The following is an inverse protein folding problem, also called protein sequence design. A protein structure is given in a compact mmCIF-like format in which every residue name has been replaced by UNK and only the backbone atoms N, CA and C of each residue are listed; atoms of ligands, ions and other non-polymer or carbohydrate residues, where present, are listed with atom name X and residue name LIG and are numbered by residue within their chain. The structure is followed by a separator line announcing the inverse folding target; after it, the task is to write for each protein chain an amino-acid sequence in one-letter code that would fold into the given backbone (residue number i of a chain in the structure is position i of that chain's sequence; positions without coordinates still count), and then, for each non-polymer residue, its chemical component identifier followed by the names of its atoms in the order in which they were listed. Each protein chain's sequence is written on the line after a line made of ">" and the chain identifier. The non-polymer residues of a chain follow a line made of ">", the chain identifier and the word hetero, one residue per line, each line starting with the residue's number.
data_IF_716814614938
#
_entry.id   IF_716814614938
#
_cell.length_a   1.000
_cell.length_b   1.000
_cell.length_c   1.000
_cell.angle_alpha   90.00
_cell.angle_beta   90.00
_cell.angle_gamma   90.00
#
_symmetry.space_group_name_H-M   'P 1'
#
loop_
_entity.id
_entity.type
_entity.pdbx_description
1 polymer ?
#
# COMPACT_ATOMS: atom_id res chain seq x y z
N UNK A 1 -44.19 -40.98 -60.97
CA UNK A 1 -43.30 -40.88 -59.65
C UNK A 1 -44.52 -40.53 -58.45
N UNK A 2 -45.25 -41.00 -57.74
CA UNK A 2 -46.56 -40.21 -57.23
C UNK A 2 -46.65 -40.35 -55.91
N UNK A 3 -46.96 -39.34 -55.57
CA UNK A 3 -47.89 -38.90 -54.08
C UNK A 3 -48.45 -40.35 -53.39
N UNK A 4 -48.98 -40.44 -52.07
CA UNK A 4 -49.52 -39.34 -51.23
C UNK A 4 -48.47 -39.20 -49.70
N UNK A 5 -48.82 -38.64 -48.95
CA UNK A 5 -48.69 -38.38 -46.82
C UNK A 5 -49.79 -39.11 -46.52
N UNK A 6 -49.72 -39.62 -45.20
CA UNK A 6 -50.61 -40.66 -44.37
C UNK A 6 -50.70 -39.91 -43.14
N UNK A 7 -51.76 -39.90 -42.36
CA UNK A 7 -51.62 -39.14 -40.92
C UNK A 7 -53.55 -40.82 -41.25
N UNK A 8 -54.02 -41.21 -39.94
CA UNK A 8 -53.90 -40.81 -38.50
C UNK A 8 -53.83 -42.50 -38.00
N UNK A 9 -53.79 -42.39 -36.85
CA UNK A 9 -54.94 -44.34 -36.11
C UNK A 9 -55.01 -43.09 -34.66
N UNK A 10 -55.84 -43.30 -34.25
CA UNK A 10 -56.97 -42.95 -32.62
C UNK A 10 -56.71 -43.89 -31.73
N UNK A 11 -56.84 -43.99 -30.59
CA UNK A 11 -57.72 -44.58 -30.09
C UNK A 11 -57.22 -44.13 -28.20
N UNK A 12 -58.20 -42.90 -28.19
CA UNK A 12 -59.23 -42.90 -26.48
C UNK A 12 -58.51 -43.36 -25.02
N UNK A 13 -58.60 -42.35 -24.12
CA UNK A 13 -59.64 -41.94 -23.55
C UNK A 13 -59.45 -41.16 -22.33
N UNK A 14 -60.66 -39.87 -22.24
CA UNK A 14 -60.91 -39.52 -20.90
C UNK A 14 -59.81 -38.61 -20.41
N UNK A 15 -60.45 -37.17 -20.24
CA UNK A 15 -60.88 -36.02 -19.37
C UNK A 15 -61.15 -36.36 -18.22
N UNK A 16 -60.83 -35.89 -16.66
CA UNK A 16 -61.82 -34.57 -16.39
C UNK A 16 -61.00 -33.84 -16.25
N UNK A 17 -61.66 -32.05 -16.53
CA UNK A 17 -61.49 -31.13 -16.36
C UNK A 17 -61.22 -31.22 -14.51
N UNK A 18 -60.41 -29.87 -14.38
CA UNK A 18 -60.76 -29.14 -13.46
C UNK A 18 -59.99 -27.72 -13.80
N UNK A 19 -60.46 -26.35 -14.49
CA UNK A 19 -60.08 -25.01 -14.76
C UNK A 19 -60.52 -24.36 -13.38
N UNK A 20 -59.27 -23.54 -12.71
CA UNK A 20 -59.18 -22.31 -12.17
C UNK A 20 -58.51 -21.15 -12.34
N UNK A 21 -58.97 -19.83 -12.46
CA UNK A 21 -57.59 -18.90 -12.91
C UNK A 21 -56.72 -18.65 -12.06
N UNK A 22 -55.52 -18.00 -12.59
CA UNK A 22 -54.70 -16.48 -11.78
C UNK A 22 -55.29 -15.50 -11.73
N UNK A 23 -55.59 -15.62 -10.28
CA UNK A 23 -56.20 -14.02 -9.64
C UNK A 23 -54.57 -13.37 -9.75
N UNK A 24 -54.61 -11.55 -10.48
CA UNK A 24 -53.29 -10.72 -10.24
C UNK A 24 -53.45 -10.27 -8.54
N UNK A 25 -52.41 -10.07 -8.05
CA UNK A 25 -52.51 -9.53 -6.39
C UNK A 25 -52.62 -8.51 -6.22
N UNK A 26 -53.52 -7.89 -5.20
CA UNK A 26 -54.17 -6.47 -5.31
C UNK A 26 -53.09 -5.34 -4.90
N UNK A 27 -53.28 -4.32 -5.32
CA UNK A 27 -52.80 -3.47 -5.21
C UNK A 27 -52.26 -3.15 -3.47
N UNK A 28 -51.08 -2.56 -2.98
CA UNK A 28 -50.79 -1.92 -2.06
C UNK A 28 -51.35 -0.62 -1.81
N UNK A 29 -51.56 -0.15 -0.38
CA UNK A 29 -52.10 0.91 -0.18
C UNK A 29 -50.88 1.51 0.43
N UNK A 30 -50.70 3.02 0.00
CA UNK A 30 -49.73 3.70 -0.13
C UNK A 30 -49.61 4.22 1.46
N UNK A 31 -48.86 4.02 2.37
CA UNK A 31 -48.41 4.87 4.32
C UNK A 31 -47.16 5.47 3.87
N UNK A 32 -47.44 6.54 3.97
CA UNK A 32 -45.52 7.01 4.01
C UNK A 32 -45.65 6.64 5.61
N UNK A 33 -44.38 6.31 5.93
CA UNK A 33 -43.30 5.97 6.87
C UNK A 33 -42.01 6.53 6.67
N UNK A 34 -41.70 7.69 7.56
CA UNK A 34 -40.31 7.98 7.06
C UNK A 34 -39.40 7.11 7.45
N UNK A 35 -38.66 6.06 6.66
CA UNK A 35 -37.68 5.66 6.64
C UNK A 35 -36.02 6.82 6.85
N UNK A 36 -36.70 7.51 8.59
CA UNK A 36 -35.18 8.04 8.75
C UNK A 36 -34.37 6.80 9.07
N UNK A 37 -33.94 5.51 8.52
CA UNK A 37 -32.89 4.90 8.77
C UNK A 37 -31.82 5.37 9.35
N UNK A 38 -31.91 5.30 10.23
CA UNK A 38 -30.13 5.74 11.17
C UNK A 38 -29.07 4.95 10.51
N UNK A 39 -28.78 5.90 9.43
CA UNK A 39 -27.11 5.53 9.22
C UNK A 39 -26.53 5.50 10.57
N UNK A 40 -26.54 4.34 10.99
CA UNK A 40 -25.46 3.93 11.93
C UNK A 40 -24.50 4.02 11.32
N UNK A 41 -23.49 5.01 11.93
CA UNK A 41 -22.36 5.45 11.36
C UNK A 41 -21.59 4.27 11.19
N UNK A 42 -21.44 3.88 10.28
CA UNK A 42 -20.14 3.06 9.72
C UNK A 42 -18.67 3.53 10.18
N UNK A 43 -18.64 3.34 11.43
CA UNK A 43 -16.80 3.74 12.07
C UNK A 43 -16.26 3.42 10.76
N UNK A 44 -14.85 4.14 10.22
CA UNK A 44 -14.49 3.94 8.48
C UNK A 44 -13.17 2.65 9.10
N UNK A 45 -13.81 1.66 8.42
CA UNK A 45 -12.88 0.41 9.09
C UNK A 45 -11.22 0.92 8.96
N UNK A 46 -10.71 0.54 9.52
CA UNK A 46 -9.11 0.63 9.88
C UNK A 46 -8.59 0.12 8.45
N UNK A 47 -7.57 0.46 8.43
CA UNK A 47 -6.75 0.39 7.04
C UNK A 47 -5.95 -0.93 7.06
N UNK A 48 -6.35 -2.00 6.64
CA UNK A 48 -5.95 -3.32 7.29
C UNK A 48 -4.53 -2.99 6.36
N UNK A 49 -2.94 -3.75 7.45
CA UNK A 49 -1.46 -3.54 6.56
C UNK A 49 -1.37 -2.00 7.03
N UNK A 50 -1.58 -1.15 7.54
CA UNK A 50 -1.29 0.37 7.15
C UNK A 50 0.14 0.70 7.20
N UNK A 51 0.96 0.46 8.86
CA UNK A 51 2.16 0.47 8.58
C UNK A 51 3.10 -0.16 7.39
N UNK A 52 2.73 -1.17 6.59
CA UNK A 52 3.13 -1.84 5.44
C UNK A 52 2.94 -1.37 4.00
N UNK A 53 1.88 -0.76 3.74
CA UNK A 53 1.18 0.40 2.98
C UNK A 53 2.20 1.51 2.88
N UNK A 54 2.35 2.20 4.08
CA UNK A 54 2.73 3.32 4.38
C UNK A 54 4.35 3.40 4.07
N UNK A 55 4.67 2.14 4.15
CA UNK A 55 6.35 2.10 3.93
C UNK A 55 6.11 1.97 2.30
N UNK A 56 5.58 1.16 1.56
CA UNK A 56 5.66 1.46 0.24
C UNK A 56 5.68 2.19 0.04
N UNK A 57 4.56 3.49 0.39
CA UNK A 57 4.26 4.86 -0.24
C UNK A 57 5.31 5.80 -0.05
N UNK A 58 5.80 5.47 1.18
CA UNK A 58 6.93 6.89 1.03
C UNK A 58 8.14 5.67 0.32
N UNK A 59 8.34 4.72 0.44
CA UNK A 59 9.24 4.33 -0.74
C UNK A 59 9.34 4.71 -1.99
N UNK A 60 8.18 4.75 -2.80
CA UNK A 60 7.60 5.21 -4.21
C UNK A 60 7.88 6.63 -4.10
N UNK A 61 7.18 7.45 -3.29
CA UNK A 61 7.46 9.14 -3.46
C UNK A 61 8.61 9.39 -3.55
N UNK A 62 9.92 8.68 -2.45
CA UNK A 62 11.15 9.44 -2.28
C UNK A 62 11.94 8.78 -3.68
N UNK A 63 11.38 7.60 -4.34
CA UNK A 63 12.48 7.48 -5.31
C UNK A 63 11.98 7.82 -6.33
N UNK A 64 10.82 8.33 -6.36
CA UNK A 64 10.01 9.73 -7.57
C UNK A 64 11.27 10.91 -7.30
N UNK A 65 11.60 11.33 -6.10
CA UNK A 65 12.06 12.51 -6.28
C UNK A 65 13.82 12.78 -6.29
N UNK A 66 14.08 11.36 -5.98
CA UNK A 66 15.57 11.41 -5.27
C UNK A 66 16.72 11.38 -6.46
N UNK A 67 15.98 10.86 -7.85
CA UNK A 67 16.89 11.03 -9.46
C UNK A 67 17.07 12.37 -9.49
N UNK A 68 15.81 13.23 -9.39
CA UNK A 68 15.47 14.57 -9.72
C UNK A 68 16.95 15.88 -8.73
N UNK A 69 16.70 15.22 -7.30
CA UNK A 69 17.40 16.01 -6.72
C UNK A 69 18.96 15.60 -6.81
N UNK A 70 19.66 14.38 -7.48
CA UNK A 70 20.60 14.52 -7.51
C UNK A 70 21.03 14.93 -8.72
N UNK A 71 19.88 15.04 -9.72
CA UNK A 71 20.43 15.86 -11.14
C UNK A 71 20.55 17.58 -10.99
N UNK A 72 19.63 18.04 -9.65
CA UNK A 72 19.72 19.06 -9.26
C UNK A 72 21.36 19.73 -8.67
N UNK A 73 22.11 18.56 -7.90
CA UNK A 73 23.27 19.19 -7.46
C UNK A 73 24.39 19.99 -8.31
N UNK A 74 24.71 21.16 -7.58
CA UNK A 74 25.69 21.81 -8.04
C UNK A 74 27.06 21.57 -7.66
N UNK A 75 28.09 22.11 -8.66
CA UNK A 75 29.46 22.00 -7.40
C UNK A 75 29.23 22.73 -6.68
N UNK A 76 30.20 22.84 -5.79
CA UNK A 76 30.10 23.39 -4.40
C UNK A 76 29.27 22.99 -3.37
N UNK A 77 27.70 22.48 -3.60
CA UNK A 77 27.17 22.50 -3.04
C UNK A 77 27.11 20.84 -1.98
N UNK A 78 27.95 20.80 -1.46
CA UNK A 78 28.67 19.76 -0.62
C UNK A 78 27.37 19.23 0.60
N UNK A 79 26.96 20.44 1.17
CA UNK A 79 26.06 20.29 2.27
C UNK A 79 24.74 19.82 1.60
N UNK A 80 24.52 20.11 0.64
CA UNK A 80 23.07 19.14 -0.08
C UNK A 80 23.14 17.92 -0.47
N UNK A 81 24.77 17.73 -0.98
CA UNK A 81 24.71 16.16 -0.94
C UNK A 81 24.95 15.29 -0.12
N UNK A 82 26.09 15.87 0.62
CA UNK A 82 25.40 14.99 2.16
C UNK A 82 24.23 14.61 3.24
N UNK A 83 23.24 15.83 2.45
CA UNK A 83 21.80 15.60 3.08
C UNK A 83 21.38 14.31 2.41
N UNK A 84 21.51 14.25 0.84
CA UNK A 84 20.70 13.45 -0.26
C UNK A 84 21.37 12.45 0.69
N UNK A 85 22.88 11.98 0.42
CA UNK A 85 23.38 10.70 1.15
C UNK A 85 22.88 10.08 2.28
N UNK A 86 22.94 11.02 3.47
CA UNK A 86 22.21 10.95 4.61
C UNK A 86 20.88 10.53 4.32
N UNK A 87 19.80 11.02 3.41
CA UNK A 87 18.33 11.13 3.33
C UNK A 87 18.69 9.25 2.78
N UNK A 88 19.46 9.31 1.38
CA UNK A 88 19.49 7.58 1.05
C UNK A 88 19.91 6.84 1.95
N UNK A 89 20.60 7.06 3.21
CA UNK A 89 20.95 6.12 4.10
C UNK A 89 19.71 5.76 5.17
N UNK A 90 18.73 6.94 4.93
CA UNK A 90 17.24 6.66 6.28
C UNK A 90 16.85 5.50 5.10
N UNK A 91 16.67 5.92 4.06
CA UNK A 91 15.39 4.95 3.00
C UNK A 91 15.79 3.64 3.04
N UNK A 92 17.18 3.51 2.85
CA UNK A 92 17.80 2.42 3.02
C UNK A 92 18.03 1.36 3.70
N UNK A 93 17.89 2.15 5.31
CA UNK A 93 17.92 1.29 6.43
C UNK A 93 16.38 1.08 6.66
N UNK A 94 15.58 1.89 6.43
CA UNK A 94 13.73 1.87 6.40
C UNK A 94 13.45 0.09 5.88
N UNK A 95 14.06 0.19 4.61
CA UNK A 95 13.68 -0.99 3.34
C UNK A 95 14.13 -2.21 4.35
N UNK A 96 15.50 -2.05 4.69
CA UNK A 96 16.11 -3.44 5.44
C UNK A 96 15.33 -3.77 6.72
N UNK A 97 15.11 -3.07 7.34
CA UNK A 97 14.18 -3.13 8.47
C UNK A 97 12.95 -3.75 7.93
N UNK A 98 11.87 -3.20 7.23
CA UNK A 98 11.18 -3.91 6.71
C UNK A 98 10.83 -5.09 5.72
N UNK A 99 11.89 -5.47 4.98
CA UNK A 99 12.13 -6.48 4.41
C UNK A 99 12.30 -7.73 5.94
N UNK A 100 13.12 -7.27 6.81
CA UNK A 100 13.60 -8.28 7.86
C UNK A 100 12.03 -8.48 8.94
N UNK A 101 11.26 -7.58 8.94
CA UNK A 101 10.42 -7.77 9.92
C UNK A 101 9.30 -8.61 9.04
N UNK A 102 9.34 -8.45 7.50
CA UNK A 102 8.08 -9.09 6.67
C UNK A 102 8.77 -11.06 6.69
N UNK A 103 10.15 -10.76 6.52
CA UNK A 103 10.80 -12.52 6.43
C UNK A 103 10.95 -13.38 7.77
N UNK A 104 11.13 -12.40 9.05
CA UNK A 104 11.35 -13.12 9.86
C UNK A 104 10.04 -13.11 10.86
N UNK A 105 9.15 -12.49 10.95
CA UNK A 105 7.96 -11.91 11.59
C UNK A 105 6.63 -12.66 11.15
N UNK A 106 6.46 -12.36 9.53
CA UNK A 106 5.16 -12.32 9.45
C UNK A 106 5.20 -13.68 8.18
N UNK A 107 6.11 -13.78 7.75
CA UNK A 107 6.14 -14.64 6.50
C UNK A 107 5.96 -16.23 7.15
N UNK A 108 6.73 -16.39 8.42
CA UNK A 108 6.72 -17.76 9.10
C UNK A 108 4.99 -18.07 9.24
N UNK A 109 4.31 -17.23 10.05
CA UNK A 109 2.90 -16.88 10.18
C UNK A 109 1.85 -17.36 8.91
N UNK A 110 2.21 -16.62 7.88
CA UNK A 110 1.58 -16.84 6.72
C UNK A 110 1.60 -18.25 6.15
N UNK A 111 2.75 -18.56 6.27
CA UNK A 111 3.16 -20.12 5.62
C UNK A 111 2.75 -21.08 6.60
N UNK A 112 2.18 -21.01 7.84
CA UNK A 112 1.64 -21.94 8.57
C UNK A 112 0.52 -21.82 8.52
N UNK A 113 0.07 -20.75 8.31
CA UNK A 113 -1.90 -20.81 7.88
C UNK A 113 -2.53 -20.89 6.80
N UNK A 114 -1.34 -20.47 5.60
CA UNK A 114 -2.16 -20.47 3.93
C UNK A 114 -0.66 -21.15 3.48
N UNK A 115 -0.47 -22.59 3.80
CA UNK A 115 0.69 -22.89 2.82
C UNK A 115 0.54 -23.06 1.18
N UNK A 116 -0.64 -22.88 0.91
CA UNK A 116 -0.69 -22.53 -0.63
C UNK A 116 0.15 -21.59 -0.89
N UNK A 117 0.46 -20.18 -0.50
CA UNK A 117 0.98 -19.31 -0.60
C UNK A 117 2.48 -19.45 -0.61
N UNK A 118 3.33 -20.49 -0.37
CA UNK A 118 4.55 -21.10 0.46
C UNK A 118 5.64 -20.91 -1.17
N UNK A 119 4.88 -20.85 -2.28
CA UNK A 119 5.81 -20.57 -3.16
C UNK A 119 5.63 -18.76 -3.98
N UNK A 120 4.83 -18.26 -3.52
CA UNK A 120 4.94 -16.78 -3.69
C UNK A 120 6.00 -16.31 -2.29
N UNK A 121 5.71 -16.54 -1.39
CA UNK A 121 6.94 -16.10 -0.09
C UNK A 121 7.84 -16.68 -0.26
N UNK A 122 8.48 -17.32 -0.55
CA UNK A 122 9.96 -18.02 -0.99
C UNK A 122 10.30 -16.94 -2.16
N UNK A 123 9.61 -17.13 -3.58
CA UNK A 123 9.46 -15.90 -4.38
C UNK A 123 10.25 -14.11 -3.72
N UNK A 124 9.23 -14.10 -2.64
CA UNK A 124 9.64 -12.32 -2.48
C UNK A 124 10.21 -12.49 -1.45
N UNK A 125 10.57 -13.60 -0.60
CA UNK A 125 11.95 -13.46 -0.01
C UNK A 125 13.16 -13.56 -0.43
N UNK A 126 13.60 -14.38 -1.56
CA UNK A 126 14.43 -14.30 -2.50
C UNK A 126 14.94 -12.98 -3.43
N UNK A 127 13.30 -12.27 -3.53
CA UNK A 127 13.13 -10.55 -4.45
C UNK A 127 14.03 -9.65 -3.20
N UNK A 128 13.81 -9.67 -1.87
CA UNK A 128 14.31 -9.05 -0.95
C UNK A 128 15.42 -8.53 -0.89
N UNK A 129 16.29 -10.04 -1.06
CA UNK A 129 17.28 -10.66 -1.12
C UNK A 129 18.12 -9.59 -2.10
N UNK A 130 17.67 -10.11 -3.26
CA UNK A 130 18.13 -9.12 -4.84
C UNK A 130 17.92 -7.68 -4.59
N UNK A 131 16.80 -6.86 -3.83
CA UNK A 131 16.48 -6.03 -3.64
C UNK A 131 17.52 -5.22 -3.23
N UNK A 132 17.76 -5.64 -1.55
CA UNK A 132 18.93 -5.48 -0.46
C UNK A 132 20.16 -5.11 -1.49
N UNK A 133 20.47 -6.46 -2.27
CA UNK A 133 21.72 -6.47 -2.87
C UNK A 133 21.88 -5.10 -4.11
N UNK A 134 20.65 -4.96 -4.51
CA UNK A 134 20.43 -3.26 -5.42
C UNK A 134 21.24 -2.08 -5.21
N UNK A 135 20.08 -2.05 -3.71
CA UNK A 135 20.12 -0.97 -2.81
C UNK A 135 21.66 -0.73 -2.61
N UNK A 136 22.22 -1.96 -1.97
CA UNK A 136 23.67 -1.69 -1.70
C UNK A 136 24.55 -1.44 -2.43
N UNK A 137 24.42 -1.81 -3.65
CA UNK A 137 25.24 -1.31 -5.21
C UNK A 137 24.61 0.31 -4.94
N UNK A 138 23.60 0.85 -5.00
CA UNK A 138 23.17 1.76 -5.73
C UNK A 138 23.99 2.83 -4.82
N UNK A 139 23.79 2.55 -3.58
CA UNK A 139 24.15 3.24 -2.09
C UNK A 139 25.63 3.27 -2.15
N UNK A 140 26.35 2.72 -3.14
CA UNK A 140 27.66 3.03 -3.39
C UNK A 140 28.06 4.41 -4.16
N UNK A 141 27.12 3.92 -5.48
CA UNK A 141 27.11 4.97 -6.25
C UNK A 141 26.71 6.73 -6.36
N UNK A 142 25.34 6.80 -5.31
CA UNK A 142 25.03 7.67 -4.14
C UNK A 142 26.10 8.64 -3.68
N UNK A 143 27.18 8.05 -3.06
CA UNK A 143 28.30 8.62 -2.00
C UNK A 143 28.77 9.11 -3.14
N UNK A 144 29.11 8.41 -4.65
CA UNK A 144 30.17 9.48 -5.41
C UNK A 144 29.46 9.79 -5.74
N UNK A 145 28.26 10.52 -6.38
CA UNK A 145 27.39 11.07 -6.99
C UNK A 145 26.98 12.84 -5.97
N UNK A 146 27.06 12.32 -4.14
CA UNK A 146 26.98 13.24 -3.30
C UNK A 146 28.16 14.07 -3.18
N UNK A 147 29.43 14.43 -4.02
CA UNK A 147 30.50 14.84 -3.91
C UNK A 147 31.02 14.65 -5.01
N UNK A 148 30.80 14.53 -6.53
CA UNK A 148 30.77 14.90 -7.65
C UNK A 148 29.30 14.77 -8.58
N UNK A 149 29.16 15.94 -8.80
CA UNK A 149 28.34 16.41 -10.15
C UNK A 149 28.24 16.06 -11.28
N UNK A 150 28.93 15.43 -11.93
CA UNK A 150 29.58 15.05 -12.79
C UNK A 150 28.88 13.29 -13.20
N UNK A 151 28.90 12.98 -11.64
CA UNK A 151 28.68 11.53 -11.72
C UNK A 151 26.66 11.43 -10.80
N UNK A 152 26.07 12.65 -11.11
CA UNK A 152 25.10 12.69 -10.68
C UNK A 152 24.16 11.60 -11.96
N UNK A 153 24.04 12.05 -13.03
CA UNK A 153 23.15 11.63 -14.16
C UNK A 153 23.28 10.00 -13.87
N UNK A 154 24.56 9.31 -14.35
CA UNK A 154 24.71 8.39 -14.44
C UNK A 154 24.11 7.57 -13.36
N UNK A 155 24.02 8.05 -12.04
CA UNK A 155 23.32 7.66 -10.76
C UNK A 155 22.14 7.72 -10.66
N UNK A 156 21.59 8.77 -11.61
CA UNK A 156 20.02 8.95 -11.41
C UNK A 156 19.28 7.69 -12.26
N UNK A 157 20.14 7.38 -13.11
CA UNK A 157 19.55 6.15 -13.91
C UNK A 157 19.08 4.82 -13.45
N UNK A 158 20.25 4.59 -12.65
CA UNK A 158 20.31 3.64 -11.62
C UNK A 158 19.35 3.18 -10.23
N UNK A 159 19.22 4.83 -9.71
CA UNK A 159 17.77 4.91 -9.11
C UNK A 159 17.08 4.91 -9.51
N UNK A 160 16.33 5.13 -11.00
CA UNK A 160 15.18 4.88 -11.39
C UNK A 160 15.26 3.33 -12.21
N UNK A 161 16.41 2.99 -12.56
CA UNK A 161 16.08 1.17 -12.47
C UNK A 161 15.67 0.88 -11.29
N UNK A 162 16.49 0.81 -10.08
CA UNK A 162 15.50 0.18 -9.16
C UNK A 162 15.05 0.97 -8.99
N UNK A 163 13.95 2.02 -8.45
CA UNK A 163 12.53 1.53 -8.62
C UNK A 163 11.56 1.35 -9.45
N UNK A 164 11.89 0.58 -10.62
CA UNK A 164 11.14 0.25 -11.31
C UNK A 164 11.27 -1.55 -10.58
N UNK A 165 12.59 -1.66 -10.33
CA UNK A 165 12.47 -3.20 -9.61
C UNK A 165 11.64 -3.23 -8.60
N UNK A 166 11.90 -2.14 -7.68
CA UNK A 166 10.95 -2.30 -6.39
C UNK A 166 9.64 -2.11 -6.48
N UNK A 167 8.88 -1.26 -7.43
CA UNK A 167 7.53 -1.13 -7.68
C UNK A 167 7.20 -2.70 -8.20
N UNK A 168 7.72 -3.36 -8.82
CA UNK A 168 7.09 -4.60 -9.36
C UNK A 168 6.92 -5.36 -8.28
N UNK A 169 7.97 -5.40 -7.24
CA UNK A 169 7.70 -6.07 -5.97
C UNK A 169 6.77 -5.66 -4.63
N UNK A 170 6.82 -4.51 -4.91
CA UNK A 170 5.64 -3.78 -4.13
C UNK A 170 4.43 -4.11 -4.50
N UNK A 171 4.10 -4.12 -6.00
CA UNK A 171 3.22 -4.28 -6.49
C UNK A 171 2.09 -5.73 -6.23
N UNK A 172 3.33 -7.03 -6.08
CA UNK A 172 3.17 -8.56 -5.77
C UNK A 172 2.61 -8.36 -4.66
N UNK A 173 3.09 -7.86 -3.57
CA UNK A 173 2.78 -7.60 -2.21
C UNK A 173 1.64 -6.99 -2.33
N UNK A 174 0.94 -6.37 -2.33
CA UNK A 174 0.41 -5.16 -2.43
C UNK A 174 -1.20 -5.79 -3.16
N UNK A 175 -0.94 -6.46 -4.54
CA UNK A 175 -2.41 -7.26 -4.74
C UNK A 175 -2.04 -8.43 -5.04
N UNK A 176 -1.35 -9.18 -4.68
CA UNK A 176 -1.59 -10.58 -4.46
C UNK A 176 -1.20 -11.55 -3.01
N UNK A 177 -0.54 -10.72 -1.95
CA UNK A 177 0.08 -11.40 -0.87
C UNK A 177 -1.11 -10.35 0.39
N UNK A 178 -1.47 -9.41 0.03
CA UNK A 178 -1.89 -8.43 1.29
C UNK A 178 -3.17 -9.13 1.14
N UNK A 179 -4.15 -9.05 0.45
CA UNK A 179 -5.78 -9.42 0.42
C UNK A 179 -5.50 -10.60 0.62
N UNK A 180 -4.68 -11.65 0.60
CA UNK A 180 -4.56 -13.28 1.17
C UNK A 180 -4.43 -12.97 2.87
N UNK A 181 -3.54 -12.12 2.93
CA UNK A 181 -2.97 -12.19 4.27
C UNK A 181 -4.46 -11.91 5.27
N UNK A 182 -5.48 -11.06 4.64
CA UNK A 182 -6.56 -10.57 5.44
C UNK A 182 -7.44 -11.85 6.34
N UNK A 183 -6.95 -12.93 4.59
CA UNK A 183 -7.81 -14.56 5.34
C UNK A 183 -6.73 -15.30 6.66
N UNK A 184 -5.88 -14.66 6.72
CA UNK A 184 -4.84 -15.25 8.02
C UNK A 184 -4.78 -14.67 9.19
N UNK A 185 -4.86 -13.23 8.95
CA UNK A 185 -5.02 -12.16 9.83
C UNK A 185 -6.08 -11.79 10.46
N UNK A 186 -6.68 -11.55 11.76
CA UNK A 186 -8.22 -11.34 12.12
C UNK A 186 -8.42 -9.49 12.13
N UNK A 187 -8.83 -8.90 11.79
CA UNK A 187 -9.46 -7.76 11.42
C UNK A 187 -8.54 -6.46 12.88
N UNK A 188 -8.68 -7.32 13.63
CA UNK A 188 -7.73 -7.15 15.02
C UNK A 188 -6.53 -7.15 15.60
N UNK A 189 -6.38 -7.85 14.68
CA UNK A 189 -5.14 -7.75 14.28
C UNK A 189 -3.90 -6.33 14.20
N UNK A 190 -3.19 -6.41 14.94
CA UNK A 190 -2.06 -5.42 15.07
C UNK A 190 -0.67 -5.54 13.76
N UNK A 191 -1.00 -6.67 13.19
CA UNK A 191 0.16 -7.18 12.45
C UNK A 191 0.01 -6.44 11.32
N UNK A 192 0.84 -5.80 10.92
CA UNK A 192 1.29 -4.92 9.46
C UNK A 192 0.74 -3.72 10.16
N UNK A 193 0.12 -3.27 11.19
CA UNK A 193 -0.26 -1.91 11.53
C UNK A 193 0.76 -0.91 11.69
N UNK A 194 0.56 0.32 11.62
CA UNK A 194 1.57 1.49 11.96
C UNK A 194 1.85 1.47 13.42
N UNK A 195 0.61 1.52 14.51
CA UNK A 195 1.26 1.55 16.00
C UNK A 195 2.00 0.06 15.92
N UNK A 196 2.39 -1.26 15.50
CA UNK A 196 2.91 -2.19 15.57
C UNK A 196 4.55 -1.90 14.71
N UNK A 197 4.60 -1.39 13.62
CA UNK A 197 5.68 -0.67 13.07
C UNK A 197 6.68 0.02 14.01
N UNK A 198 5.78 1.07 14.96
CA UNK A 198 6.66 1.92 15.86
C UNK A 198 7.45 1.16 16.74
N UNK A 199 6.37 0.24 17.63
CA UNK A 199 7.17 -0.76 18.41
C UNK A 199 8.41 -1.56 17.81
N UNK A 200 8.25 -1.76 16.99
CA UNK A 200 9.59 -2.77 16.04
C UNK A 200 10.47 -1.64 15.76
N UNK A 201 10.34 -0.45 15.60
CA UNK A 201 11.25 0.74 15.27
C UNK A 201 12.24 0.99 16.47
N UNK A 202 11.27 1.01 17.69
CA UNK A 202 11.72 1.39 18.70
C UNK A 202 12.43 0.65 19.32
N UNK A 203 12.93 -0.68 18.92
CA UNK A 203 13.27 -2.13 19.88
C UNK A 203 14.73 -2.33 18.66
N UNK A 204 14.63 -1.60 17.68
CA UNK A 204 15.68 -1.82 16.09
C UNK A 204 16.83 -0.77 16.52
N UNK A 205 17.84 -1.20 16.25
CA UNK A 205 18.85 -0.69 15.78
C UNK A 205 18.48 -0.07 14.66
N UNK A 206 17.56 0.82 14.79
CA UNK A 206 17.29 1.63 13.22
C UNK A 206 17.15 3.41 13.09
N UNK A 207 16.64 3.67 12.36
CA UNK A 207 15.94 5.06 12.16
C UNK A 207 14.96 5.41 13.59
N UNK A 208 14.97 6.66 14.26
CA UNK A 208 14.49 7.21 15.30
C UNK A 208 12.70 6.85 14.47
N UNK A 209 11.72 6.32 15.58
CA UNK A 209 10.56 6.81 15.60
C UNK A 209 9.89 8.04 15.00
N UNK A 210 10.14 8.87 15.62
CA UNK A 210 9.48 10.33 15.04
C UNK A 210 10.20 10.92 13.84
N UNK A 211 11.34 10.51 13.19
CA UNK A 211 11.53 10.89 11.68
C UNK A 211 11.40 9.26 10.90
N UNK A 212 10.74 8.46 11.73
CA UNK A 212 9.80 7.33 10.56
C UNK A 212 8.30 7.42 10.57
N UNK A 213 8.08 7.97 11.66
CA UNK A 213 6.80 8.34 10.89
C UNK A 213 6.09 9.71 10.73
N UNK A 214 7.54 10.92 10.75
CA UNK A 214 6.90 11.84 10.04
C UNK A 214 7.84 11.70 8.65
N UNK A 215 8.69 10.80 7.86
CA UNK A 215 8.53 10.10 6.41
C UNK A 215 7.69 9.48 6.38
N UNK A 216 6.54 8.52 6.64
CA UNK A 216 5.65 7.77 6.39
C UNK A 216 4.63 8.26 6.11
N UNK A 217 4.14 9.42 6.87
CA UNK A 217 3.05 10.54 6.80
C UNK A 217 2.88 11.76 5.79
N UNK A 218 4.20 11.83 5.31
CA UNK A 218 4.31 12.92 4.47
C UNK A 218 4.04 12.43 2.97
N UNK A 219 3.00 13.28 2.63
CA UNK A 219 1.59 13.42 1.68
C UNK A 219 1.05 12.70 1.73
N UNK A 220 0.55 11.84 2.80
CA UNK A 220 -1.02 11.39 2.88
C UNK A 220 -1.67 12.76 3.34
N UNK A 221 -2.80 12.25 3.16
CA UNK A 221 -4.02 13.06 3.24
C UNK A 221 -4.76 13.06 4.81
N UNK A 222 -4.60 14.43 5.23
CA UNK A 222 -4.85 14.91 6.45
C UNK A 222 -5.85 14.47 7.48
N UNK A 223 -7.13 13.86 7.06
CA UNK A 223 -8.12 13.50 7.51
C UNK A 223 -8.01 11.49 8.15
N UNK A 224 -6.76 11.19 6.98
CA UNK A 224 -6.39 10.02 7.54
C UNK A 224 -5.11 9.55 7.86
N UNK A 225 -4.31 10.59 8.54
CA UNK A 225 -3.20 11.11 9.14
C UNK A 225 -3.52 10.98 9.86
N UNK A 226 -5.05 12.04 10.90
CA UNK A 226 -5.74 11.95 12.60
C UNK A 226 -6.31 10.44 12.88
N UNK A 227 -6.80 9.57 11.71
CA UNK A 227 -7.28 8.53 12.19
C UNK A 227 -5.47 7.27 12.36
N UNK A 228 -5.09 7.32 12.03
CA UNK A 228 -3.55 7.01 11.93
C UNK A 228 -3.47 7.05 13.37
N UNK A 229 -2.73 8.16 13.58
CA UNK A 229 -2.34 9.18 14.73
C UNK A 229 -3.12 8.46 15.90
N UNK A 230 -4.26 8.67 16.01
CA UNK A 230 -5.32 8.39 16.85
C UNK A 230 -5.27 6.32 17.29
N UNK A 231 -4.75 6.00 16.53
CA UNK A 231 -4.42 4.09 16.59
C UNK A 231 -3.13 4.07 17.53
N UNK A 232 -2.42 5.57 17.57
CA UNK A 232 -0.91 5.20 18.09
C UNK A 232 -1.09 5.56 19.28
N UNK A 233 0.11 5.32 20.13
CA UNK A 233 -0.13 5.98 21.42
C UNK A 233 -0.13 7.26 21.54
N UNK A 234 -0.53 7.50 22.87
CA UNK A 234 -0.51 9.20 23.79
C UNK A 234 0.37 10.06 23.19
N UNK A 235 1.79 9.01 23.48
CA UNK A 235 3.18 9.85 23.47
C UNK A 235 3.63 10.68 21.77
N UNK A 236 2.64 9.42 21.04
CA UNK A 236 3.01 9.51 19.08
C UNK A 236 2.28 10.79 19.27
N UNK A 237 0.74 10.91 19.46
CA UNK A 237 -0.29 11.64 19.22
C UNK A 237 0.11 13.06 19.55
N UNK A 238 0.51 13.46 21.00
CA UNK A 238 1.23 14.43 21.68
C UNK A 238 1.80 15.49 20.55
N UNK A 239 3.31 14.31 20.51
CA UNK A 239 4.56 14.50 19.96
C UNK A 239 4.51 15.36 18.38
N UNK A 240 3.46 14.83 17.54
CA UNK A 240 3.41 14.23 15.97
C UNK A 240 3.24 15.43 15.64
N UNK A 241 2.68 16.99 15.84
CA UNK A 241 2.76 18.24 15.38
C UNK A 241 4.38 18.50 15.11
N UNK A 242 4.70 18.12 16.13
CA UNK A 242 7.01 19.01 16.38
C UNK A 242 7.48 17.78 15.38
N UNK A 243 7.26 16.84 15.44
CA UNK A 243 7.74 15.53 14.72
C UNK A 243 7.58 16.43 13.38
N UNK A 244 6.39 16.10 12.63
CA UNK A 244 6.04 16.93 11.08
C UNK A 244 6.55 17.77 11.42
N UNK A 245 6.56 18.67 11.74
CA UNK A 245 7.39 20.24 11.16
C UNK A 245 8.99 20.46 11.50
N UNK A 246 9.44 19.37 12.33
CA UNK A 246 11.27 19.24 11.72
C UNK A 246 10.95 18.85 10.95
N UNK A 247 10.68 17.37 10.83
CA UNK A 247 10.75 16.85 9.49
C UNK A 247 10.85 17.73 8.39
N UNK A 248 9.68 18.61 8.06
CA UNK A 248 9.34 19.06 6.77
C UNK A 248 10.68 20.40 6.77
N UNK A 249 10.98 20.78 8.44
CA UNK A 249 12.44 21.57 7.98
C UNK A 249 13.66 21.16 7.85
N UNK A 250 13.82 19.91 7.79
CA UNK A 250 15.34 19.03 7.85
C UNK A 250 15.03 18.70 6.06
N UNK A 251 13.85 18.75 5.51
CA UNK A 251 13.59 17.71 4.15
C UNK A 251 13.47 18.57 3.54
N UNK A 252 13.16 19.92 3.70
CA UNK A 252 12.69 21.04 2.27
C UNK A 252 13.88 21.27 1.39
N UNK A 253 15.03 21.08 2.15
CA UNK A 253 16.38 21.63 1.58
C UNK A 253 16.70 20.44 0.55
N UNK A 254 16.42 19.27 0.30
CA UNK A 254 16.42 17.73 -0.54
C UNK A 254 16.03 17.99 -1.66
N UNK A 255 14.70 18.20 -1.85
CA UNK A 255 13.50 18.32 -3.11
C UNK A 255 14.06 19.62 -3.38
N UNK A 256 14.64 20.71 -3.92
CA UNK A 256 15.06 21.59 -4.13
C UNK A 256 13.78 22.71 -3.97
N UNK A 257 13.33 23.88 -4.40
CA UNK A 257 12.35 24.73 -4.53
C UNK A 257 11.70 23.79 -5.02
N UNK A 258 10.24 22.90 -4.39
CA UNK A 258 9.34 22.57 -5.34
C UNK A 258 8.39 23.61 -5.73
N UNK A 259 8.08 23.35 -6.84
CA UNK A 259 6.97 23.86 -7.30
C UNK A 259 5.71 23.42 -6.74
N UNK A 260 5.14 23.60 -5.49
CA UNK A 260 4.33 23.22 -5.04
C UNK A 260 3.00 22.81 -6.32
N UNK A 261 2.76 21.81 -6.08
CA UNK A 261 1.18 21.07 -6.94
C UNK A 261 1.74 20.30 -8.05
N UNK A 262 1.78 18.88 -7.96
CA UNK A 262 1.08 17.92 -8.42
C UNK A 262 1.10 16.51 -7.88
N UNK A 263 0.28 15.83 -7.89
CA UNK A 263 0.40 14.40 -7.31
C UNK A 263 -0.18 14.46 -5.92
N UNK A 264 -1.21 14.63 -5.45
CA UNK A 264 -2.23 13.96 -5.07
C UNK A 264 -2.73 12.45 -5.47
N UNK A 265 -1.86 11.65 -5.35
CA UNK A 265 -2.42 10.10 -6.11
C UNK A 265 -2.85 9.78 -4.70
N UNK A 266 -4.41 8.84 -5.41
CA UNK A 266 -4.82 8.10 -4.09
C UNK A 266 -4.08 7.30 -3.36
N UNK A 267 -3.22 7.10 -1.97
CA UNK A 267 -2.10 6.82 -1.60
C UNK A 267 -2.77 5.31 -1.01
N UNK A 268 -4.03 5.26 -0.74
CA UNK A 268 -5.00 4.64 -0.08
C UNK A 268 -6.24 3.73 -0.34
N UNK A 269 -7.11 4.48 -1.52
CA UNK A 269 -8.48 4.39 -2.33
C UNK A 269 -8.18 3.53 -3.08
N UNK A 270 -8.34 2.47 -3.54
CA UNK A 270 -8.30 1.36 -4.59
C UNK A 270 -8.58 -0.30 -4.43
N UNK A 271 -9.91 0.04 -3.50
CA UNK A 271 -10.10 -1.91 -3.84
C UNK A 271 -11.92 -1.46 -4.52
N UNK A 272 -12.06 -1.66 -5.54
CA UNK A 272 -13.47 -2.01 -6.28
C UNK A 272 -12.94 -2.01 -8.05
N UNK A 273 -12.39 -3.06 -8.54
CA UNK A 273 -13.45 -3.13 -9.75
C UNK A 273 -12.44 -4.72 -10.48
#
# INVERSE_FOLDING_TARGET
>A
MAIPPAVPSREESAMPSHLLPVASPPAAPAQGGSDREHAAGEEPRAVRFAGLRLVHAALRRDLSRLPNSLRLLQPGEDDKGEALLRHWHFVNTMLTCHHEQQDTRIWPIVRRFAPELRLLLNWLEADHHNLDHSFTRVSTLVRIASRDAGSAWPVAYAMEDLAARLETHLRIEERQLLPRMELVFTETSRVGSLPELLDLLRSADGPGTADALAWLLDGVEPALVERLIADCDDDVARNWPHWQSTYQRCTAQLWGRADIRDGAADILGGAAE
#
